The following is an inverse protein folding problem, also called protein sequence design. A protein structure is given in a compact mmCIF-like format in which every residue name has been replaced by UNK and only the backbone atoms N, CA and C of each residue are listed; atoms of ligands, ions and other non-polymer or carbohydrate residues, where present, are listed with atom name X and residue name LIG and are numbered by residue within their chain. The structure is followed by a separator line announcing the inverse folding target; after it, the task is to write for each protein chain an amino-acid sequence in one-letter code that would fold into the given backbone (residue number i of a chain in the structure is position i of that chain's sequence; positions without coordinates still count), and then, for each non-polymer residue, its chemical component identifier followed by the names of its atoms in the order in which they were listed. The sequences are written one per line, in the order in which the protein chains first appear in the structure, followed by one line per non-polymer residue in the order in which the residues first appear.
data_IF_995968218559
#
_entry.id   IF_995968218559
#
_cell.length_a   1.000
_cell.length_b   1.000
_cell.length_c   1.000
_cell.angle_alpha   90.00
_cell.angle_beta   90.00
_cell.angle_gamma   90.00
#
_symmetry.space_group_name_H-M   'P 1'
#
loop_
_entity.id
_entity.type
_entity.pdbx_description
1 polymer ?
#
# COMPACT_ATOMS: atom_id res chain seq x y z
N UNK A 1 13.28 -10.37 -18.35
CA UNK A 1 13.81 -9.24 -18.06
C UNK A 1 13.71 -7.63 -18.03
N UNK A 2 13.61 -6.98 -19.28
CA UNK A 2 13.29 -5.90 -20.17
C UNK A 2 11.67 -5.29 -19.54
N UNK A 3 11.09 -6.36 -19.93
CA UNK A 3 9.59 -5.73 -20.12
C UNK A 3 9.29 -5.60 -18.44
N UNK A 4 9.74 -6.53 -17.64
CA UNK A 4 9.45 -6.78 -16.00
C UNK A 4 9.91 -5.08 -15.46
N UNK A 5 11.37 -5.06 -15.78
CA UNK A 5 11.45 -3.97 -15.53
C UNK A 5 10.91 -2.35 -16.19
N UNK A 6 10.50 -2.53 -17.24
CA UNK A 6 9.35 -1.29 -17.89
C UNK A 6 8.29 -0.84 -16.55
N UNK A 7 7.49 -2.20 -16.38
CA UNK A 7 6.05 -2.01 -15.96
C UNK A 7 6.44 -1.51 -14.46
N UNK A 8 7.35 -2.56 -13.58
CA UNK A 8 7.69 -1.93 -12.43
C UNK A 8 7.94 -0.72 -12.45
N UNK A 9 8.68 0.35 -13.32
CA UNK A 9 8.61 1.69 -13.22
C UNK A 9 7.32 2.11 -13.38
N UNK A 10 6.37 1.77 -14.27
CA UNK A 10 5.60 2.20 -14.69
C UNK A 10 4.32 2.27 -13.52
N UNK A 11 4.77 1.05 -12.50
CA UNK A 11 3.85 1.41 -11.49
C UNK A 11 4.32 1.79 -9.95
N UNK A 12 5.46 2.29 -10.32
CA UNK A 12 6.11 3.06 -9.32
C UNK A 12 5.93 4.66 -9.59
N UNK A 13 6.10 4.90 -10.60
CA UNK A 13 5.91 6.37 -11.27
C UNK A 13 4.28 6.85 -11.18
N UNK A 14 2.88 5.76 -11.22
CA UNK A 14 2.07 5.57 -11.20
C UNK A 14 1.54 6.20 -9.89
N UNK A 15 2.05 5.33 -8.39
CA UNK A 15 1.94 4.89 -6.98
C UNK A 15 2.30 5.93 -6.71
N UNK A 16 3.31 7.00 -6.99
CA UNK A 16 4.16 8.12 -6.37
C UNK A 16 2.87 9.25 -5.99
N UNK A 17 2.22 9.37 -6.95
CA UNK A 17 1.09 10.46 -7.01
C UNK A 17 1.61 11.94 -7.42
N UNK A 18 -0.09 12.51 -7.84
CA UNK A 18 0.16 13.50 -8.74
C UNK A 18 0.54 14.68 -8.04
N UNK A 19 0.86 15.11 -6.70
CA UNK A 19 1.06 15.83 -5.78
C UNK A 19 2.66 15.98 -6.31
N UNK A 20 3.99 14.65 -6.39
CA UNK A 20 5.20 14.95 -6.41
C UNK A 20 5.43 15.02 -7.31
N UNK A 21 4.56 14.73 -8.54
CA UNK A 21 5.05 15.14 -10.10
C UNK A 21 4.64 16.82 -10.17
N UNK A 22 3.49 17.25 -9.76
CA UNK A 22 3.51 18.83 -9.69
C UNK A 22 4.66 19.60 -9.13
N UNK A 23 4.99 18.93 -7.90
CA UNK A 23 5.93 19.53 -7.09
C UNK A 23 7.48 19.46 -7.86
N UNK A 24 7.88 18.44 -8.84
CA UNK A 24 9.25 18.09 -9.68
C UNK A 24 8.79 19.36 -10.73
N UNK A 25 7.87 19.27 -11.07
CA UNK A 25 7.75 20.52 -12.50
C UNK A 25 8.40 21.59 -11.88
N UNK A 26 7.72 22.25 -10.64
CA UNK A 26 8.21 23.20 -10.19
C UNK A 26 9.46 23.35 -9.50
N UNK A 27 10.27 22.54 -9.02
CA UNK A 27 11.37 22.59 -8.68
C UNK A 27 12.19 22.86 -9.90
N UNK A 28 12.03 22.28 -11.12
CA UNK A 28 12.46 21.96 -12.06
C UNK A 28 12.45 23.31 -12.72
N UNK A 29 11.13 24.11 -12.99
CA UNK A 29 11.00 25.00 -13.62
C UNK A 29 11.87 26.49 -12.76
N UNK A 30 12.12 26.11 -11.56
CA UNK A 30 12.74 27.10 -10.50
C UNK A 30 13.83 27.29 -10.62
N UNK A 31 14.54 25.87 -10.75
CA UNK A 31 16.05 25.62 -10.96
C UNK A 31 16.44 26.31 -12.18
N UNK A 32 16.00 26.36 -13.52
CA UNK A 32 15.85 26.50 -14.66
C UNK A 32 15.87 28.30 -14.66
N UNK A 33 14.93 28.87 -13.73
CA UNK A 33 15.11 30.48 -13.55
C UNK A 33 16.40 31.01 -12.70
N UNK A 34 17.14 30.05 -12.16
CA UNK A 34 18.29 30.26 -10.92
C UNK A 34 19.23 30.74 -11.44
N UNK A 35 19.43 30.25 -13.09
CA UNK A 35 20.83 30.28 -13.29
C UNK A 35 21.72 31.25 -12.92
N UNK A 36 21.18 32.40 -12.56
CA UNK A 36 21.97 34.05 -12.46
C UNK A 36 22.26 33.79 -11.34
N UNK A 37 22.04 33.12 -9.83
CA UNK A 37 22.47 33.17 -8.39
C UNK A 37 23.52 32.36 -8.17
N UNK A 38 24.45 32.69 -7.55
CA UNK A 38 25.52 32.22 -7.07
C UNK A 38 25.54 31.22 -5.97
N UNK A 39 24.55 30.74 -5.44
CA UNK A 39 23.93 30.01 -4.68
C UNK A 39 22.95 28.70 -5.27
N UNK A 40 23.50 27.78 -6.36
CA UNK A 40 22.48 26.47 -6.79
C UNK A 40 22.21 25.81 -5.45
N UNK A 41 20.99 26.03 -5.20
CA UNK A 41 20.72 24.45 -3.93
C UNK A 41 20.43 23.78 -5.01
N UNK A 42 20.75 22.14 -4.29
CA UNK A 42 20.38 20.86 -5.11
C UNK A 42 19.01 21.01 -5.56
N UNK A 43 18.28 20.11 -6.37
CA UNK A 43 17.45 19.85 -7.07
C UNK A 43 16.50 19.37 -5.73
N UNK A 44 16.75 18.37 -4.87
CA UNK A 44 16.41 17.75 -4.08
C UNK A 44 15.90 18.71 -2.47
N UNK A 45 16.60 19.54 -2.30
CA UNK A 45 16.47 20.56 -1.46
C UNK A 45 15.62 21.28 -1.88
N UNK A 46 15.00 21.80 -3.27
CA UNK A 46 13.84 22.61 -3.43
C UNK A 46 12.48 22.01 -3.38
N UNK A 47 12.39 20.39 -3.28
CA UNK A 47 11.27 19.64 -3.50
C UNK A 47 10.70 19.58 -1.67
N UNK A 48 9.22 19.97 -1.97
CA UNK A 48 8.54 20.04 -0.59
C UNK A 48 8.47 18.88 0.48
N UNK A 49 8.32 19.21 1.64
CA UNK A 49 8.96 18.35 2.55
C UNK A 49 7.68 16.85 2.29
N UNK A 50 6.55 17.14 1.96
CA UNK A 50 5.63 15.92 1.34
C UNK A 50 6.50 14.84 0.58
N UNK A 51 6.81 15.51 -0.70
CA UNK A 51 7.24 15.08 -1.52
C UNK A 51 8.65 13.89 -1.18
N UNK A 52 9.48 14.62 -0.33
CA UNK A 52 10.36 14.01 0.15
C UNK A 52 10.04 12.75 1.50
N UNK A 53 9.41 13.04 2.11
CA UNK A 53 8.89 11.77 3.05
C UNK A 53 8.03 10.55 2.02
N UNK A 54 7.52 11.08 0.95
CA UNK A 54 7.16 9.76 -0.17
C UNK A 54 7.89 9.06 -0.41
N UNK A 55 8.83 9.79 -1.28
CA UNK A 55 10.08 9.16 -1.88
C UNK A 55 11.02 8.29 -0.47
N UNK A 56 11.10 8.70 0.22
CA UNK A 56 12.14 7.93 1.66
C UNK A 56 10.99 6.50 1.88
N UNK A 57 9.61 7.11 2.12
CA UNK A 57 8.54 6.01 2.08
C UNK A 57 8.86 4.97 1.15
N UNK A 58 8.98 5.31 0.19
CA UNK A 58 8.62 4.59 -1.26
C UNK A 58 10.13 3.55 -1.25
N UNK A 59 11.29 4.21 -1.10
CA UNK A 59 12.45 3.82 -0.96
C UNK A 59 12.77 2.64 -0.46
N UNK A 60 12.18 2.56 0.98
CA UNK A 60 12.42 1.94 2.23
C UNK A 60 11.20 0.55 2.18
N UNK A 61 9.95 0.91 2.00
CA UNK A 61 9.11 0.20 1.27
C UNK A 61 9.71 -1.01 0.15
N UNK A 62 10.32 -0.35 -0.74
CA UNK A 62 10.83 -0.93 -2.13
C UNK A 62 11.70 -2.26 -1.76
N UNK A 63 12.85 -1.28 -0.85
CA UNK A 63 14.24 -1.85 -0.82
C UNK A 63 14.17 -2.93 0.65
N UNK A 64 13.43 -2.94 1.64
CA UNK A 64 12.71 -3.45 2.41
C UNK A 64 11.91 -5.08 2.14
N UNK A 65 10.79 -4.30 1.50
CA UNK A 65 10.21 -5.99 0.50
C UNK A 65 10.79 -6.70 -0.13
N UNK A 66 12.05 -6.09 -0.88
CA UNK A 66 12.76 -6.70 -2.04
C UNK A 66 13.65 -7.82 -0.99
N UNK A 67 14.44 -7.05 -0.16
CA UNK A 67 15.23 -8.00 0.85
C UNK A 67 14.70 -9.06 1.88
N UNK A 68 13.64 -9.12 2.14
CA UNK A 68 13.22 -9.14 2.80
C UNK A 68 11.86 -11.09 2.10
N UNK A 69 11.56 -10.14 0.84
CA UNK A 69 11.28 -11.44 -0.14
C UNK A 69 12.41 -12.30 -0.35
N UNK A 70 13.72 -11.82 -0.94
CA UNK A 70 14.46 -12.57 -1.26
C UNK A 70 15.22 -13.53 0.00
N UNK A 71 15.34 -13.30 0.93
CA UNK A 71 15.40 -13.91 2.22
C UNK A 71 14.51 -15.00 2.31
N UNK A 72 13.21 -14.56 2.31
CA UNK A 72 12.08 -16.07 2.42
C UNK A 72 12.01 -16.85 1.65
N UNK A 73 12.22 -16.67 0.16
CA UNK A 73 12.06 -17.09 -0.65
C UNK A 73 13.46 -17.56 -1.31
N UNK A 74 14.60 -17.63 -0.61
CA UNK A 74 15.63 -17.59 -1.93
C UNK A 74 15.96 -19.48 -1.84
N UNK A 75 15.41 -20.43 -0.98
CA UNK A 75 15.24 -21.83 -1.38
C UNK A 75 14.53 -22.29 -1.59
N UNK A 76 13.69 -21.73 -1.88
CA UNK A 76 12.12 -22.40 -2.81
C UNK A 76 12.19 -22.74 -3.99
N UNK A 77 12.20 -23.87 -4.14
CA UNK A 77 12.67 -24.50 -5.76
C UNK A 77 11.33 -23.82 -6.39
N UNK A 78 9.89 -23.61 -6.14
CA UNK A 78 8.69 -23.70 -6.63
C UNK A 78 8.80 -22.44 -7.06
N UNK A 79 9.39 -21.16 -6.52
CA UNK A 79 8.90 -19.80 -6.60
C UNK A 79 10.72 -18.99 -7.42
N UNK A 80 11.60 -18.79 -6.55
CA UNK A 80 12.57 -18.72 -7.15
C UNK A 80 13.63 -18.65 -6.95
N UNK A 81 14.04 -19.97 -6.24
CA UNK A 81 15.13 -20.97 -5.41
C UNK A 81 16.16 -21.20 -6.72
N UNK A 82 15.37 -22.20 -8.29
CA UNK A 82 16.32 -22.11 -9.03
C UNK A 82 16.62 -21.32 -10.11
N UNK A 83 16.43 -19.68 -10.03
CA UNK A 83 16.49 -18.85 -10.64
C UNK A 83 18.23 -18.62 -10.48
N UNK A 84 18.76 -18.28 -11.27
CA UNK A 84 20.10 -17.07 -11.14
C UNK A 84 19.74 -15.92 -10.12
N UNK A 85 21.06 -15.42 -9.68
CA UNK A 85 21.46 -14.44 -8.44
C UNK A 85 20.24 -13.39 -9.35
N UNK A 86 20.84 -12.98 -9.90
CA UNK A 86 20.10 -11.31 -10.84
C UNK A 86 18.46 -11.52 -11.15
N UNK A 87 18.08 -12.51 -11.62
CA UNK A 87 16.71 -12.93 -11.70
C UNK A 87 15.93 -13.08 -10.29
N UNK A 88 16.70 -13.54 -9.54
CA UNK A 88 15.97 -13.80 -7.98
C UNK A 88 15.69 -12.45 -7.43
N UNK A 89 16.76 -11.50 -8.00
CA UNK A 89 16.44 -9.91 -6.93
C UNK A 89 15.78 -8.94 -7.64
N UNK A 90 15.18 -9.62 -9.25
CA UNK A 90 14.30 -8.79 -10.11
C UNK A 90 12.79 -9.17 -10.17
N UNK A 91 12.92 -10.33 -9.85
CA UNK A 91 11.57 -11.48 -9.38
C UNK A 91 11.57 -10.92 -7.93
N UNK A 92 12.26 -10.74 -6.72
CA UNK A 92 12.02 -10.12 -5.72
C UNK A 92 11.47 -8.71 -5.92
N UNK A 93 12.27 -7.91 -6.10
CA UNK A 93 11.98 -6.66 -6.38
C UNK A 93 10.43 -6.17 -7.24
N UNK A 94 10.23 -6.98 -8.29
CA UNK A 94 8.91 -6.84 -9.32
C UNK A 94 7.94 -7.52 -8.04
N UNK A 95 8.19 -8.53 -7.08
CA UNK A 95 6.90 -8.76 -6.08
C UNK A 95 6.62 -7.84 -5.32
N UNK A 96 7.36 -7.09 -4.55
CA UNK A 96 7.31 -5.71 -3.81
C UNK A 96 6.58 -4.66 -4.32
N UNK A 97 6.63 -4.55 -5.87
CA UNK A 97 6.87 -3.44 -6.62
C UNK A 97 5.02 -3.49 -7.00
N UNK A 98 4.80 -4.95 -7.30
CA UNK A 98 2.90 -5.24 -7.38
C UNK A 98 2.25 -5.37 -6.44
N UNK A 99 2.98 -5.94 -5.28
CA UNK A 99 2.08 -5.33 -4.03
C UNK A 99 1.30 -4.30 -3.87
N UNK A 100 2.30 -3.24 -4.35
CA UNK A 100 1.53 -1.78 -4.55
C UNK A 100 0.64 -1.50 -5.29
N UNK A 101 -0.32 -2.55 -5.35
CA UNK A 101 -1.56 -2.67 -6.17
C UNK A 101 -1.78 -2.53 -7.23
N UNK A 102 -0.92 -3.38 -8.00
CA UNK A 102 -0.64 -3.74 -9.39
C UNK A 102 -1.04 -4.63 -9.53
N UNK A 103 -1.11 -5.47 -9.08
CA UNK A 103 -1.60 -6.97 -9.23
C UNK A 103 -1.42 -7.95 -10.37
N UNK A 104 0.10 -7.69 -10.75
CA UNK A 104 0.40 -8.37 -11.99
C UNK A 104 1.52 -9.26 -10.54
N UNK A 105 1.30 -10.85 -11.11
CA UNK A 105 2.33 -12.04 -10.52
C UNK A 105 3.14 -12.54 -11.71
N UNK A 106 4.72 -12.87 -10.81
CA UNK A 106 5.64 -13.37 -11.82
C UNK A 106 6.12 -14.29 -10.76
N UNK A 107 5.49 -14.95 -9.53
CA UNK A 107 5.45 -16.27 -9.14
C UNK A 107 4.07 -16.99 -8.08
N UNK A 108 3.89 -18.27 -8.43
CA UNK A 108 2.75 -18.66 -8.01
C UNK A 108 2.45 -18.74 -6.40
N UNK A 109 1.21 -18.00 -6.11
CA UNK A 109 1.32 -17.53 -4.88
C UNK A 109 1.11 -19.20 -3.59
N UNK A 110 0.60 -19.51 -4.39
CA UNK A 110 0.16 -20.72 -3.78
C UNK A 110 1.07 -21.79 -3.43
N UNK A 111 2.26 -21.56 -3.92
CA UNK A 111 3.66 -22.42 -3.88
C UNK A 111 5.08 -21.51 -2.75
N UNK A 112 4.26 -20.26 -2.55
CA UNK A 112 5.38 -19.59 -1.47
C UNK A 112 5.29 -19.99 -0.50
N UNK A 113 6.35 -19.96 0.36
CA UNK A 113 6.07 -19.72 1.60
C UNK A 113 5.55 -19.57 2.40
N UNK A 114 4.78 -19.69 4.03
CA UNK A 114 3.62 -19.07 4.50
C UNK A 114 3.92 -17.56 4.99
N UNK A 115 5.66 -17.78 5.17
CA UNK A 115 6.41 -16.25 5.99
C UNK A 115 6.06 -15.52 4.64
N UNK A 116 6.33 -15.57 3.62
CA UNK A 116 6.04 -14.43 2.36
C UNK A 116 4.90 -14.11 2.07
N UNK A 117 3.55 -15.10 1.97
CA UNK A 117 2.09 -15.09 2.04
C UNK A 117 2.08 -13.71 3.40
N UNK A 118 2.29 -13.64 4.22
CA UNK A 118 1.76 -12.95 5.63
C UNK A 118 2.77 -11.87 5.17
N UNK A 119 4.04 -11.56 4.63
CA UNK A 119 4.51 -10.11 4.25
C UNK A 119 4.37 -9.12 3.17
N UNK A 120 2.98 -10.23 1.88
CA UNK A 120 2.90 -9.65 0.83
C UNK A 120 1.95 -8.89 1.89
N UNK A 121 0.68 -9.81 2.62
CA UNK A 121 -0.34 -9.03 2.91
C UNK A 121 0.26 -7.47 3.80
N UNK A 122 1.28 -7.67 4.73
CA UNK A 122 1.45 -6.35 4.89
C UNK A 122 1.69 -5.63 3.89
N UNK A 123 2.31 -5.52 2.90
CA UNK A 123 3.06 -4.96 1.85
C UNK A 123 1.74 -4.63 0.85
N UNK A 124 0.55 -5.29 0.87
CA UNK A 124 -0.61 -5.28 0.22
C UNK A 124 -1.38 -3.80 1.10
N UNK A 125 -1.27 -4.28 2.28
CA UNK A 125 -2.33 -3.34 3.45
C UNK A 125 -1.55 -1.86 2.87
N UNK A 126 -0.15 -1.39 2.99
CA UNK A 126 0.40 -0.44 3.13
C UNK A 126 0.70 -0.23 1.25
N UNK A 127 -0.74 0.26 0.56
CA UNK A 127 -1.23 0.95 -0.57
C UNK A 127 0.08 2.14 -1.01
N UNK A 128 -0.25 2.77 -1.85
CA UNK A 128 0.53 4.08 -3.10
C UNK A 128 0.64 5.19 -1.58
N UNK A 129 0.90 6.03 -2.74
CA UNK A 129 1.00 7.52 -2.07
C UNK A 129 -0.55 8.54 -1.87
N UNK A 130 -0.61 9.31 -1.32
CA UNK A 130 -1.65 10.15 -1.87
C UNK A 130 -1.68 10.77 -2.90
N UNK A 131 -3.26 10.52 -3.62
CA UNK A 131 -3.43 11.48 -4.56
C UNK A 131 -2.37 10.07 -6.18
N UNK A 132 -1.97 9.10 -5.88
CA UNK A 132 -1.86 8.04 -6.68
C UNK A 132 -3.04 7.06 -6.84
N UNK A 133 -3.14 6.18 -7.80
CA UNK A 133 -3.84 5.23 -8.60
C UNK A 133 -4.12 4.05 -7.56
N UNK A 134 -2.64 3.96 -6.73
CA UNK A 134 -3.23 2.81 -5.79
C UNK A 134 -3.81 2.98 -4.68
N UNK A 135 -4.72 1.26 -4.19
CA UNK A 135 -5.45 1.66 -3.08
C UNK A 135 -5.05 1.66 -2.07
N UNK A 136 -5.22 0.50 -0.74
CA UNK A 136 -4.93 0.37 0.62
C UNK A 136 -4.88 1.54 1.32
N UNK A 137 -4.40 1.36 2.27
CA UNK A 137 -4.09 2.56 3.56
C UNK A 137 -3.02 3.56 2.95
N UNK A 138 -2.57 4.46 2.28
CA UNK A 138 -1.48 5.23 1.77
C UNK A 138 -0.40 5.61 2.80
N UNK A 139 0.73 5.55 1.94
CA UNK A 139 2.12 5.49 2.69
C UNK A 139 2.16 6.56 3.87
N UNK A 140 1.98 7.41 3.75
CA UNK A 140 1.68 8.41 4.32
C UNK A 140 0.76 9.12 5.56
N UNK A 141 -0.35 8.03 5.15
CA UNK A 141 -1.22 7.53 6.31
C UNK A 141 -0.38 6.69 7.24
N UNK A 142 -0.27 5.86 6.87
CA UNK A 142 0.21 4.55 7.78
C UNK A 142 1.59 5.32 8.94
N UNK A 143 2.54 5.80 8.11
CA UNK A 143 3.29 6.42 8.98
C UNK A 143 3.16 7.74 9.71
N UNK A 144 1.39 8.32 9.46
CA UNK A 144 1.04 9.28 10.86
C UNK A 144 1.06 8.07 12.05
N UNK A 145 -0.04 7.21 11.56
CA UNK A 145 0.00 5.86 12.05
C UNK A 145 0.84 5.33 13.56
N UNK A 146 1.90 5.12 12.73
CA UNK A 146 3.45 5.15 13.43
C UNK A 146 3.70 6.19 14.41
N UNK A 147 3.72 6.91 13.43
CA UNK A 147 3.97 8.26 14.44
C UNK A 147 3.43 8.72 15.94
N UNK A 148 2.24 8.24 15.90
CA UNK A 148 1.18 8.61 16.80
C UNK A 148 1.06 7.56 17.88
N UNK A 149 1.14 6.10 17.49
CA UNK A 149 1.69 5.13 18.24
C UNK A 149 3.03 5.82 18.85
N UNK A 150 4.11 5.84 18.43
CA UNK A 150 4.93 6.24 18.92
C UNK A 150 4.56 7.46 20.25
N UNK A 151 4.44 8.77 19.43
CA UNK A 151 3.90 9.63 20.69
C UNK A 151 3.30 9.46 21.73
N UNK A 152 2.65 8.47 21.52
CA UNK A 152 1.44 7.62 22.62
C UNK A 152 2.41 7.15 23.45
N UNK A 153 3.16 6.04 23.10
CA UNK A 153 4.49 5.22 24.20
C UNK A 153 5.18 6.36 25.20
N UNK A 154 5.97 7.01 24.21
CA UNK A 154 6.54 7.74 24.64
C UNK A 154 6.01 9.37 25.72
N UNK A 155 4.75 9.39 26.06
CA UNK A 155 3.87 10.56 26.17
C UNK A 155 4.36 11.92 25.96
N UNK A 156 4.81 11.92 24.65
CA UNK A 156 5.40 13.59 23.69
C UNK A 156 4.34 14.24 23.41
N UNK A 157 3.39 14.42 24.29
CA UNK A 157 2.04 15.37 24.11
C UNK A 157 2.03 15.90 22.63
N UNK A 158 3.02 15.99 21.69
CA UNK A 158 2.90 16.66 20.46
C UNK A 158 3.55 15.49 19.65
N UNK A 159 2.89 15.31 18.54
CA UNK A 159 3.55 14.15 17.20
C UNK A 159 4.61 15.48 16.50
N UNK A 160 5.32 14.72 16.30
CA UNK A 160 6.80 15.60 15.82
C UNK A 160 7.63 14.56 14.84
N UNK A 161 7.77 14.75 13.09
CA UNK A 161 8.28 14.09 12.58
C UNK A 161 9.80 15.10 12.10
N UNK A 162 10.39 14.71 12.63
CA UNK A 162 11.53 15.61 12.35
C UNK A 162 11.25 17.22 13.03
N UNK A 163 11.35 18.31 12.18
CA UNK A 163 10.93 19.38 12.35
C UNK A 163 9.61 19.99 12.58
N UNK A 164 8.84 19.02 12.20
CA UNK A 164 7.05 19.50 11.90
C UNK A 164 6.63 18.83 12.81
N UNK A 165 5.50 19.45 13.39
CA UNK A 165 4.23 19.13 14.30
C UNK A 165 3.08 18.17 13.12
N UNK A 166 2.56 17.11 13.74
CA UNK A 166 1.79 16.95 12.99
C UNK A 166 0.32 16.68 13.77
N UNK A 167 -0.69 17.96 13.56
CA UNK A 167 -1.72 17.80 13.96
C UNK A 167 -2.68 16.76 14.75
N UNK A 168 -3.13 16.65 16.00
CA UNK A 168 -3.89 16.08 16.44
C UNK A 168 -5.46 15.02 15.43
N UNK A 169 -5.72 16.58 14.85
CA UNK A 169 -7.19 15.98 13.76
C UNK A 169 -6.57 15.45 12.93
N UNK A 170 -5.19 15.62 12.02
CA UNK A 170 -4.79 14.32 11.17
C UNK A 170 -4.14 12.91 11.50
N UNK A 171 -3.48 12.74 12.90
CA UNK A 171 -3.89 11.41 13.45
C UNK A 171 -5.30 10.89 13.60
N UNK A 172 -5.82 11.30 14.25
CA UNK A 172 -7.41 11.09 14.71
C UNK A 172 -7.68 10.42 13.19
N UNK A 173 -7.39 10.87 12.06
CA UNK A 173 -8.16 11.12 11.21
C UNK A 173 -7.48 9.75 10.19
N UNK A 174 -6.31 9.83 10.65
CA UNK A 174 -5.01 8.69 10.19
C UNK A 174 -5.72 7.23 10.71
N UNK A 175 -5.69 7.16 12.27
CA UNK A 175 -6.31 5.85 12.40
C UNK A 175 -7.84 5.53 12.47
N UNK A 176 -8.25 6.77 12.11
CA UNK A 176 -9.90 5.66 11.73
C UNK A 176 -9.83 5.28 10.67
N UNK A 177 -9.28 5.73 9.75
CA UNK A 177 -8.88 5.26 8.44
C UNK A 177 -8.43 3.77 8.88
N UNK A 178 -7.22 3.64 9.33
CA UNK A 178 -6.90 2.54 9.55
C UNK A 178 -7.21 1.69 10.44
N UNK A 179 -8.47 1.67 11.14
CA UNK A 179 -9.30 1.01 12.02
C UNK A 179 -10.43 0.52 11.04
N UNK A 180 -10.84 1.15 10.25
CA UNK A 180 -11.89 1.04 9.27
C UNK A 180 -11.55 -0.46 8.15
N UNK A 181 -10.11 -0.02 7.56
CA UNK A 181 -9.51 -0.79 6.82
C UNK A 181 -9.29 -2.38 7.47
N UNK A 182 -8.70 -2.38 8.72
CA UNK A 182 -8.53 -3.45 9.85
C UNK A 182 -10.03 -4.24 9.95
N UNK A 183 -10.95 -3.34 10.22
CA UNK A 183 -12.47 -3.62 10.98
C UNK A 183 -13.26 -4.47 9.16
N UNK A 184 -12.63 -4.09 8.24
CA UNK A 184 -13.15 -4.21 7.18
C UNK A 184 -12.81 -5.69 6.89
N UNK A 185 -11.46 -5.58 6.98
CA UNK A 185 -10.41 -6.75 6.76
C UNK A 185 -10.75 -8.14 7.08
N UNK A 186 -10.96 -7.78 8.65
CA UNK A 186 -11.35 -8.75 9.91
C UNK A 186 -13.20 -9.40 9.31
N UNK A 187 -13.92 -8.47 9.41
CA UNK A 187 -15.08 -8.75 9.17
C UNK A 187 -15.11 -9.87 7.85
N UNK A 188 -14.63 -9.51 6.94
CA UNK A 188 -14.93 -10.21 5.76
C UNK A 188 -13.87 -11.70 5.24
N UNK A 189 -12.82 -11.57 6.14
CA UNK A 189 -12.13 -12.71 6.65
C UNK A 189 -13.21 -13.71 7.33
N UNK A 190 -13.73 -13.12 8.64
CA UNK A 190 -14.65 -13.51 8.77
C UNK A 190 -15.93 -14.52 8.20
N UNK A 191 -16.66 -13.77 7.33
CA UNK A 191 -17.64 -14.27 5.99
C UNK A 191 -17.49 -15.06 5.39
N UNK A 192 -15.45 -14.90 4.31
CA UNK A 192 -15.50 -15.93 3.75
C UNK A 192 -15.26 -17.03 4.53
N UNK A 193 -14.98 -17.12 5.60
CA UNK A 193 -14.54 -18.57 6.33
C UNK A 193 -15.67 -19.19 6.60
N UNK A 194 -16.68 -18.37 6.55
CA UNK A 194 -18.07 -19.07 7.11
C UNK A 194 -18.81 -19.69 5.54
N UNK A 195 -18.10 -19.00 4.80
CA UNK A 195 -18.69 -19.40 2.96
C UNK A 195 -18.03 -20.02 2.35
N UNK A 196 -16.67 -20.45 2.43
CA UNK A 196 -15.78 -21.21 1.92
C UNK A 196 -15.06 -22.05 3.10
N UNK A 197 -15.23 -22.48 4.11
CA UNK A 197 -14.88 -23.20 5.55
C UNK A 197 -13.14 -24.21 5.05
N UNK A 198 -13.17 -24.62 4.05
CA UNK A 198 -12.05 -25.77 3.67
C UNK A 198 -11.00 -24.92 3.03
N UNK A 199 -11.07 -23.79 2.99
CA UNK A 199 -10.15 -22.99 2.19
C UNK A 199 -8.73 -22.41 3.55
N UNK A 200 -7.86 -22.64 3.61
CA UNK A 200 -6.89 -22.41 4.57
C UNK A 200 -6.81 -21.10 4.62
N UNK A 201 -7.10 -20.47 6.24
CA UNK A 201 -7.03 -19.10 6.84
C UNK A 201 -6.23 -18.10 5.75
N UNK A 202 -4.77 -18.72 6.07
CA UNK A 202 -3.65 -18.06 5.30
C UNK A 202 -3.97 -17.52 4.11
N UNK A 203 -4.63 -18.25 2.87
CA UNK A 203 -5.26 -17.73 1.87
C UNK A 203 -6.41 -16.63 1.60
N UNK A 204 -7.44 -17.71 2.57
CA UNK A 204 -8.47 -16.24 2.55
C UNK A 204 -8.15 -15.26 2.98
N UNK A 205 -7.22 -14.94 4.20
CA UNK A 205 -6.42 -13.58 4.50
C UNK A 205 -5.81 -12.97 3.08
N UNK A 206 -5.10 -13.55 2.72
CA UNK A 206 -4.23 -12.81 1.32
C UNK A 206 -5.10 -12.59 0.63
N UNK A 207 -6.50 -13.24 -0.47
CA UNK A 207 -7.59 -12.78 -1.13
C UNK A 207 -7.93 -11.42 -0.86
N UNK A 208 -8.60 -11.68 0.54
CA UNK A 208 -9.68 -10.34 1.86
C UNK A 208 -8.44 -9.23 1.48
N UNK A 209 -7.28 -9.73 1.79
CA UNK A 209 -6.31 -7.67 2.05
C UNK A 209 -6.52 -7.61 0.42
N UNK A 210 -6.04 -8.30 -0.57
CA UNK A 210 -5.84 -8.06 -2.37
C UNK A 210 -6.94 -7.60 -2.60
N UNK A 211 -8.50 -7.89 -2.02
CA UNK A 211 -9.32 -6.92 -2.98
C UNK A 211 -10.06 -6.27 -2.06
N UNK A 212 -9.39 -5.72 -0.73
CA UNK A 212 -10.01 -4.87 0.27
C UNK A 212 -9.10 -3.52 -0.73
N UNK A 213 -7.76 -3.79 -0.44
CA UNK A 213 -6.77 -3.11 -0.63
C UNK A 213 -6.65 -2.62 -2.56
N UNK A 214 -7.59 -3.22 -3.27
CA UNK A 214 -7.15 -3.46 -4.47
C UNK A 214 -6.60 -3.49 -5.14
N UNK A 215 -5.47 -4.98 -4.81
CA UNK A 215 -3.98 -5.32 -5.78
C UNK A 215 -4.50 -5.47 -6.73
N UNK A 216 -5.50 -7.01 -6.86
CA UNK A 216 -5.72 -7.84 -7.73
C UNK A 216 -4.57 -9.23 -7.83
N UNK A 217 -3.96 -9.23 -7.04
CA UNK A 217 -3.43 -10.57 -7.24
C UNK A 217 -4.06 -11.79 -6.09
N UNK A 218 -4.10 -13.34 -6.48
CA UNK A 218 -4.90 -14.28 -6.00
C UNK A 218 -3.56 -15.80 -5.68
N UNK A 219 -3.80 -16.38 -4.74
CA UNK A 219 -3.25 -17.36 -4.37
C UNK A 219 -4.43 -18.62 -5.16
N UNK A 220 -5.03 -18.31 -6.91
CA UNK A 220 -5.45 -19.04 -7.31
C UNK A 220 -7.30 -19.64 -6.30
N UNK A 221 -7.20 -19.16 -5.31
CA UNK A 221 -8.33 -18.76 -4.81
C UNK A 221 -9.64 -18.12 -5.31
N UNK A 222 -9.71 -17.50 -6.02
CA UNK A 222 -10.99 -16.52 -6.44
C UNK A 222 -11.68 -17.44 -7.66
N UNK A 223 -11.39 -18.07 -8.29
CA UNK A 223 -11.99 -19.21 -8.95
C UNK A 223 -12.88 -20.27 -8.68
N UNK A 224 -12.62 -20.57 -7.07
CA UNK A 224 -12.69 -21.59 -6.25
C UNK A 224 -13.75 -21.59 -5.60
N UNK A 225 -13.98 -20.28 -4.58
CA UNK A 225 -14.67 -19.79 -4.32
C UNK A 225 -16.04 -19.88 -4.06
N UNK A 226 -17.19 -20.45 -3.53
CA UNK A 226 -18.55 -20.50 -3.04
C UNK A 226 -19.28 -19.20 -4.26
N UNK A 227 -20.40 -19.71 -4.38
CA UNK A 227 -20.65 -18.36 -5.52
C UNK A 227 -21.14 -16.80 -3.90
N UNK A 228 -21.31 -17.38 -2.78
CA UNK A 228 -21.55 -16.31 -1.66
C UNK A 228 -20.04 -15.63 -1.56
N UNK A 229 -18.92 -16.19 -1.95
CA UNK A 229 -17.78 -15.90 -1.51
C UNK A 229 -17.36 -15.24 -2.75
N UNK A 230 -17.60 -15.07 -3.86
CA UNK A 230 -17.65 -14.45 -4.81
C UNK A 230 -18.04 -12.99 -4.90
N UNK A 231 -19.36 -13.12 -4.41
CA UNK A 231 -20.30 -11.91 -3.69
C UNK A 231 -19.59 -11.22 -2.58
N UNK A 232 -18.89 -11.63 -1.91
CA UNK A 232 -17.90 -11.00 -0.82
C UNK A 232 -16.87 -10.29 -1.40
N UNK A 233 -16.50 -10.92 -2.08
CA UNK A 233 -15.12 -10.41 -3.18
C UNK A 233 -15.28 -9.01 -3.54
N UNK A 234 -16.26 -9.32 -4.72
CA UNK A 234 -16.86 -8.05 -5.52
C UNK A 234 -16.87 -7.04 -4.45
N UNK A 235 -18.23 -7.33 -3.59
CA UNK A 235 -18.34 -5.78 -2.56
C UNK A 235 -16.75 -4.90 -2.23
N UNK A 236 -15.64 -5.94 -1.67
CA UNK A 236 -14.79 -6.07 -1.05
C UNK A 236 -13.96 -4.82 -1.94
N UNK A 237 -13.92 -5.37 -3.07
CA UNK A 237 -13.20 -5.00 -4.46
C UNK A 237 -13.98 -3.16 -4.38
N UNK A 238 -14.87 -2.94 -4.45
CA UNK A 238 -16.35 -2.08 -4.67
C UNK A 238 -15.80 -1.44 -3.47
N UNK A 239 -15.83 -1.60 -2.42
CA UNK A 239 -15.76 -1.00 -1.25
C UNK A 239 -14.27 -0.17 -1.32
N UNK A 240 -13.35 -0.99 -1.73
CA UNK A 240 -11.67 -0.43 -1.56
C UNK A 240 -11.30 0.73 -2.46
N UNK A 241 -11.79 0.05 -3.44
CA UNK A 241 -11.98 1.57 -4.74
C UNK A 241 -12.72 2.24 -4.34
N UNK A 242 -13.53 2.84 -3.91
CA UNK A 242 -14.16 4.11 -3.66
C UNK A 242 -13.29 4.80 -2.49
N UNK A 243 -13.36 4.02 -1.68
CA UNK A 243 -12.16 4.14 0.01
C UNK A 243 -13.35 3.62 1.44
N UNK A 244 -12.99 3.14 2.00
CA UNK A 244 -13.73 2.66 2.83
C UNK A 244 -14.63 3.57 4.04
N UNK A 245 -14.02 4.62 3.92
CA UNK A 245 -14.14 5.91 4.87
C UNK A 245 -15.01 6.61 3.91
N UNK A 246 -15.30 7.29 2.80
CA UNK A 246 -16.14 7.55 1.83
C UNK A 246 -17.89 7.05 1.99
N UNK A 247 -17.26 5.57 1.85
CA UNK A 247 -18.43 4.16 1.95
C UNK A 247 -19.32 5.34 3.28
N UNK A 248 -18.56 5.22 4.16
CA UNK A 248 -19.43 5.38 6.12
C UNK A 248 -19.77 6.76 5.96
N UNK A 249 -18.73 7.64 5.57
CA UNK A 249 -19.49 9.38 5.33
C UNK A 249 -20.58 9.49 4.84
N UNK A 250 -20.77 8.59 3.57
CA UNK A 250 -22.05 8.64 3.08
C UNK A 250 -23.29 8.34 3.45
N UNK A 251 -23.19 7.24 4.42
CA UNK A 251 -24.34 7.02 5.40
C UNK A 251 -24.45 7.89 6.44
N UNK A 252 -23.35 8.76 7.08
CA UNK A 252 -23.64 9.18 8.33
C UNK A 252 -24.16 10.85 7.90
N UNK A 253 -23.65 11.02 6.37
CA UNK A 253 -24.40 12.34 5.91
C UNK A 253 -26.09 12.21 5.65
N UNK A 254 -26.61 10.66 5.42
CA UNK A 254 -28.02 10.47 5.09
C UNK A 254 -28.65 11.03 6.59
N UNK A 255 -28.13 10.12 7.54
CA UNK A 255 -28.84 10.12 8.65
C UNK A 255 -28.66 11.88 9.25
N UNK A 256 -28.53 12.56 9.22
CA UNK A 256 -28.12 13.65 9.15
C UNK A 256 -29.57 14.33 8.73
N UNK A 257 -29.51 14.59 7.07
CA UNK A 257 -30.47 15.12 6.85
C UNK A 257 -32.11 14.55 7.01
N UNK A 258 -31.85 13.05 7.27
CA UNK A 258 -33.57 12.34 7.81
C UNK A 258 -33.38 13.12 9.22
N UNK A 259 -32.35 13.61 10.21
CA UNK A 259 -32.83 14.41 11.60
C UNK A 259 -33.68 15.57 11.28
N UNK A 260 -33.16 16.51 10.24
CA UNK A 260 -33.39 17.90 10.11
C UNK A 260 -34.77 17.72 9.33
N UNK A 261 -35.17 16.97 8.97
CA UNK A 261 -36.74 16.84 8.41
C UNK A 261 -37.68 16.14 9.29
#
# INVERSE_FOLDING_TARGET
PFLTLVVAALIILGGIGFSVWFDFKRSYLEMRKSTKSKKRKSFYRRLQYHTKIVLWLTGIILLGGTVLTLLTEWNNPNTIGNLSFFDKVLVSFFQTVTMRTAGFATIDYTNAHPTSILLYCIQMLIGGSPGGTAGGVKTTTFLVVLLFIRSEVYDEGMIHFRHHSISQEMARKALTIFIVFTTLILTSLFLLSLTDPDVPLLYTLFETISAVCTVGVTANLTPTLSFLGKIVIMLLMFIGRIGPLTVLLSFSNRKKKALEM
#
